data_IF_090921711445
#
_entry.id   IF_090921711445
#
_cell.length_a   1.000
_cell.length_b   1.000
_cell.length_c   1.000
_cell.angle_alpha   90.00
_cell.angle_beta   90.00
_cell.angle_gamma   90.00
#
_symmetry.space_group_name_H-M   'P 1'
#
loop_
_entity.id
_entity.type
_entity.pdbx_description
1 polymer ?
#
# COMPACT_ATOMS: atom_id res chain seq x y z
N UNK A 1 -39.39 20.39 10.96
CA UNK A 1 -39.53 20.26 9.70
C UNK A 1 -38.77 20.66 8.56
N UNK A 2 -37.63 21.69 9.49
CA UNK A 2 -36.33 21.67 8.56
C UNK A 2 -35.36 21.32 8.33
N UNK A 3 -34.82 20.37 8.78
CA UNK A 3 -33.91 20.03 8.96
C UNK A 3 -33.27 18.58 7.66
N UNK A 4 -34.59 18.13 7.43
CA UNK A 4 -34.49 17.05 6.22
C UNK A 4 -34.24 17.40 5.13
N UNK A 5 -34.45 18.95 4.76
CA UNK A 5 -34.61 20.02 3.59
C UNK A 5 -32.53 19.90 3.69
N UNK A 6 -32.12 20.16 4.49
CA UNK A 6 -30.67 20.83 4.65
C UNK A 6 -29.39 19.44 4.09
N UNK A 7 -30.39 18.33 4.62
CA UNK A 7 -29.19 16.83 5.09
C UNK A 7 -30.03 16.50 3.12
N UNK A 8 -30.55 16.60 2.38
CA UNK A 8 -30.99 16.28 1.15
C UNK A 8 -29.81 17.21 0.35
N UNK A 9 -29.86 18.89 0.23
CA UNK A 9 -29.31 19.79 -0.02
C UNK A 9 -27.91 19.48 -0.35
N UNK A 10 -27.07 19.07 0.87
CA UNK A 10 -25.84 18.77 0.88
C UNK A 10 -25.35 17.66 0.34
N UNK A 11 -26.21 16.46 0.33
CA UNK A 11 -26.07 15.07 -0.01
C UNK A 11 -26.46 15.25 -1.73
N UNK A 12 -27.12 16.09 -2.52
CA UNK A 12 -27.12 16.62 -3.38
C UNK A 12 -25.86 17.53 -4.43
N UNK A 13 -25.26 18.50 -3.31
CA UNK A 13 -24.01 19.02 -3.81
C UNK A 13 -22.69 18.35 -4.18
N UNK A 14 -22.47 16.96 -3.05
CA UNK A 14 -21.35 15.56 -3.24
C UNK A 14 -21.77 15.09 -4.31
N UNK A 15 -23.26 15.01 -4.86
CA UNK A 15 -23.26 14.12 -6.11
C UNK A 15 -23.23 15.21 -7.86
N UNK A 16 -22.92 16.59 -7.26
CA UNK A 16 -23.09 17.02 -8.86
C UNK A 16 -22.40 16.52 -9.98
N UNK A 17 -22.24 16.20 -10.88
CA UNK A 17 -21.29 15.34 -12.05
C UNK A 17 -20.23 16.26 -12.51
N UNK A 18 -20.69 18.09 -12.33
CA UNK A 18 -19.77 18.62 -12.57
C UNK A 18 -18.54 18.54 -11.54
N UNK A 19 -18.91 18.68 -10.32
CA UNK A 19 -17.64 18.84 -9.27
C UNK A 19 -17.17 17.25 -9.41
N UNK A 20 -17.38 15.90 -9.97
CA UNK A 20 -17.04 14.79 -9.59
C UNK A 20 -15.98 14.61 -10.88
N UNK A 21 -16.20 15.38 -12.04
CA UNK A 21 -15.57 15.70 -13.13
C UNK A 21 -14.31 16.94 -12.91
N UNK A 22 -14.44 17.85 -12.71
CA UNK A 22 -13.56 18.27 -12.17
C UNK A 22 -12.37 17.85 -11.13
N UNK A 23 -12.57 17.04 -10.16
CA UNK A 23 -12.03 16.14 -8.99
C UNK A 23 -11.19 14.94 -9.64
N UNK A 24 -12.14 14.07 -10.95
CA UNK A 24 -11.62 13.46 -11.84
C UNK A 24 -10.24 13.78 -12.37
N UNK A 25 -10.58 14.22 -13.06
CA UNK A 25 -9.38 15.31 -14.17
C UNK A 25 -8.14 16.14 -12.96
N UNK A 26 -8.65 16.42 -11.96
CA UNK A 26 -7.39 17.36 -11.21
C UNK A 26 -6.51 15.63 -10.53
N UNK A 27 -7.33 14.83 -10.51
CA UNK A 27 -6.52 13.47 -10.20
C UNK A 27 -6.16 12.60 -10.91
N UNK A 28 -6.21 12.61 -12.36
CA UNK A 28 -5.69 12.27 -13.77
C UNK A 28 -4.66 12.57 -13.86
N UNK A 29 -4.58 14.04 -13.88
CA UNK A 29 -3.48 15.16 -14.24
C UNK A 29 -2.30 15.24 -13.19
N UNK A 30 -2.65 14.67 -11.74
CA UNK A 30 -1.42 14.59 -10.29
C UNK A 30 -1.24 12.90 -10.55
N UNK A 31 -2.10 11.99 -11.23
CA UNK A 31 -1.19 10.76 -11.13
C UNK A 31 -0.36 9.87 -12.62
N UNK A 32 -0.99 11.64 -13.57
CA UNK A 32 0.13 11.29 -14.71
C UNK A 32 1.16 11.91 -14.50
N UNK A 33 1.44 12.96 -13.97
CA UNK A 33 2.49 13.81 -13.15
C UNK A 33 3.73 12.58 -12.14
N UNK A 34 2.84 12.32 -10.79
CA UNK A 34 3.15 11.66 -10.46
C UNK A 34 3.85 10.30 -10.86
N UNK A 35 3.66 9.45 -11.91
CA UNK A 35 4.56 8.33 -12.44
C UNK A 35 5.26 8.58 -13.50
N UNK A 36 5.47 10.02 -14.39
CA UNK A 36 5.94 10.44 -14.94
C UNK A 36 7.37 10.56 -14.34
N UNK A 37 7.20 11.73 -13.09
CA UNK A 37 8.34 12.58 -12.26
C UNK A 37 8.69 12.29 -11.08
N UNK A 38 7.74 11.48 -10.47
CA UNK A 38 7.48 11.69 -8.54
C UNK A 38 7.17 12.25 -7.91
N UNK A 39 7.05 12.76 -6.51
CA UNK A 39 6.28 13.70 -5.98
C UNK A 39 6.52 15.01 -6.61
N UNK A 40 8.13 15.18 -6.84
CA UNK A 40 8.59 16.79 -6.76
C UNK A 40 8.01 16.91 -8.27
N UNK A 41 7.37 16.76 -9.06
CA UNK A 41 6.54 16.83 -10.42
C UNK A 41 5.16 17.26 -10.35
N UNK A 42 4.31 16.64 -8.86
CA UNK A 42 3.40 17.14 -8.78
C UNK A 42 3.33 18.29 -8.46
N UNK A 43 3.13 19.28 -8.87
CA UNK A 43 3.34 20.86 -8.21
C UNK A 43 1.82 21.61 -8.56
N UNK A 44 1.19 22.23 -7.44
CA UNK A 44 -0.20 22.78 -7.96
C UNK A 44 -0.59 23.59 -9.51
N UNK A 45 0.52 24.35 -10.00
CA UNK A 45 0.34 24.77 -11.17
C UNK A 45 0.71 23.69 -12.46
N UNK A 46 1.32 22.60 -12.05
CA UNK A 46 1.78 21.35 -13.30
C UNK A 46 -0.01 21.03 -13.38
N UNK A 47 -0.24 20.84 -12.24
CA UNK A 47 -1.94 19.97 -11.97
C UNK A 47 -2.54 20.56 -12.83
N UNK A 48 -3.00 21.61 -12.20
CA UNK A 48 -3.91 23.30 -12.97
C UNK A 48 -3.86 23.05 -14.30
N UNK A 49 -2.51 23.66 -14.72
CA UNK A 49 -2.33 23.39 -15.86
C UNK A 49 -2.97 22.10 -16.94
N UNK A 50 -2.52 20.99 -16.74
CA UNK A 50 -2.54 19.83 -17.51
C UNK A 50 -3.90 19.39 -16.84
N UNK A 51 -4.43 19.29 -15.64
CA UNK A 51 -5.96 19.02 -15.86
C UNK A 51 -6.91 19.92 -16.93
N UNK A 52 -6.19 21.38 -17.09
CA UNK A 52 -7.27 22.58 -17.39
C UNK A 52 -7.97 22.76 -16.43
N UNK A 53 -7.79 23.35 -14.75
CA UNK A 53 -9.17 23.55 -13.97
C UNK A 53 -8.47 24.65 -13.45
N UNK A 54 -9.15 26.00 -12.49
CA UNK A 54 -8.38 26.83 -12.03
C UNK A 54 -8.26 26.60 -10.71
N UNK A 55 -7.12 27.01 -10.20
CA UNK A 55 -6.45 27.43 -9.16
C UNK A 55 -7.86 26.65 -7.66
N UNK A 56 -8.75 27.94 -7.92
CA UNK A 56 -9.55 27.88 -6.84
C UNK A 56 -10.28 26.35 -7.18
N UNK A 57 -10.50 26.02 -8.12
CA UNK A 57 -11.63 24.74 -8.41
C UNK A 57 -10.42 23.53 -7.62
N UNK A 58 -9.22 23.56 -7.41
CA UNK A 58 -7.96 22.70 -6.90
C UNK A 58 -8.50 22.47 -5.41
N UNK A 59 -8.36 23.88 -4.74
CA UNK A 59 -8.95 24.35 -3.21
C UNK A 59 -9.98 23.87 -2.67
N UNK A 60 -10.93 23.62 -3.65
CA UNK A 60 -12.01 22.70 -3.34
C UNK A 60 -12.54 21.50 -3.49
N UNK A 61 -12.21 20.87 -4.03
CA UNK A 61 -11.52 19.57 -4.00
C UNK A 61 -10.40 18.82 -2.86
N UNK A 62 -9.62 19.23 -2.55
CA UNK A 62 -8.54 18.89 -1.96
C UNK A 62 -7.87 20.13 -0.96
N UNK A 63 -7.63 19.82 0.03
CA UNK A 63 -7.11 20.77 1.31
C UNK A 63 -6.19 21.45 1.34
N UNK A 64 -5.46 20.75 0.68
CA UNK A 64 -3.91 20.62 0.60
C UNK A 64 -3.29 19.92 -0.64
N UNK A 65 -1.77 20.24 -1.32
CA UNK A 65 -1.13 19.66 -1.97
C UNK A 65 -0.62 18.33 -2.11
N UNK A 66 -0.48 18.07 -0.89
CA UNK A 66 -0.72 16.64 0.08
C UNK A 66 -1.41 15.70 -0.06
N UNK A 67 -3.03 16.29 0.11
CA UNK A 67 -4.23 15.09 -0.41
C UNK A 67 -4.12 14.82 -1.58
N UNK A 68 -3.84 15.98 -2.42
CA UNK A 68 -3.84 15.09 -3.90
C UNK A 68 -2.78 14.21 -4.24
N UNK A 69 -1.57 14.35 -3.54
CA UNK A 69 -0.68 13.72 -4.15
C UNK A 69 -0.83 12.12 -3.79
N UNK A 70 -1.26 12.16 -2.19
CA UNK A 70 -1.98 10.68 -1.69
C UNK A 70 -3.09 10.47 -2.61
N UNK A 71 -4.29 11.09 -2.76
CA UNK A 71 -5.33 10.68 -3.42
C UNK A 71 -4.57 10.44 -4.85
N UNK A 72 -3.91 10.88 -5.31
CA UNK A 72 -3.12 10.84 -7.17
C UNK A 72 -2.40 9.35 -6.56
N UNK A 73 -1.62 8.92 -5.71
CA UNK A 73 -1.18 7.97 -5.42
C UNK A 73 -1.97 6.44 -5.00
N UNK A 74 -2.75 6.60 -4.25
CA UNK A 74 -3.74 5.53 -4.17
C UNK A 74 -4.13 5.20 -5.60
N UNK A 75 -4.09 5.56 -6.80
CA UNK A 75 -4.62 5.09 -8.64
C UNK A 75 -3.36 4.73 -8.57
N UNK A 76 -2.36 4.85 -8.11
CA UNK A 76 -1.18 4.03 -8.79
C UNK A 76 -0.72 2.50 -8.39
N UNK A 77 -1.25 2.60 -7.53
CA UNK A 77 -1.41 1.28 -6.60
C UNK A 77 -2.03 0.08 -7.71
N UNK A 78 -1.62 -0.49 -8.04
CA UNK A 78 -2.25 -1.62 -8.60
C UNK A 78 -3.53 -2.24 -7.68
N UNK A 79 -4.78 -2.69 -8.28
CA UNK A 79 -5.52 -3.58 -7.61
C UNK A 79 -5.03 -4.68 -7.10
N UNK A 80 -5.66 -5.23 -6.35
CA UNK A 80 -4.85 -6.49 -5.30
C UNK A 80 -5.20 -7.53 -6.43
N UNK A 81 -4.52 -8.34 -6.76
CA UNK A 81 -4.62 -9.34 -7.47
C UNK A 81 -5.67 -10.28 -7.22
N UNK A 82 -6.93 -10.73 -7.48
CA UNK A 82 -8.32 -11.87 -6.96
C UNK A 82 -7.28 -12.90 -6.98
N UNK A 83 -7.08 -13.52 -6.06
CA UNK A 83 -7.07 -15.07 -6.27
C UNK A 83 -8.22 -16.39 -5.98
N UNK A 84 -8.32 -16.37 -7.68
CA UNK A 84 -9.05 -17.61 -8.17
C UNK A 84 -7.82 -19.00 -7.97
N UNK A 85 -7.66 -19.01 -7.28
CA UNK A 85 -6.69 -20.59 -7.29
C UNK A 85 -7.61 -21.26 -6.32
N UNK A 86 -7.57 -22.36 -7.61
CA UNK A 86 -8.30 -23.95 -6.87
C UNK A 86 -7.07 -24.62 -5.64
N UNK A 87 -7.28 -25.38 -5.22
CA UNK A 87 -6.03 -25.89 -4.04
C UNK A 87 -6.22 -25.59 -2.79
N UNK A 88 -5.06 -26.25 -1.98
CA UNK A 88 -4.68 -26.06 -0.89
C UNK A 88 -4.34 -24.41 -0.31
N UNK A 89 -4.42 -24.12 0.99
CA UNK A 89 -3.67 -23.13 1.11
C UNK A 89 -2.15 -22.85 0.81
N UNK A 90 -1.12 -23.77 0.57
CA UNK A 90 -0.09 -23.94 -0.03
C UNK A 90 -0.70 -23.34 -1.60
N UNK A 91 -0.80 -24.13 -2.30
CA UNK A 91 -1.10 -23.71 -3.98
C UNK A 91 -1.76 -22.03 -3.86
N UNK A 92 -2.85 -21.48 -3.09
CA UNK A 92 -2.83 -20.67 -2.98
C UNK A 92 -2.11 -19.38 -2.67
N UNK A 93 -1.43 -19.73 -1.75
CA UNK A 93 -0.49 -18.92 -1.52
C UNK A 93 0.79 -18.51 -2.23
N UNK A 94 0.89 -19.60 -2.96
CA UNK A 94 1.64 -19.31 -3.96
C UNK A 94 1.70 -18.75 -5.41
N UNK A 95 0.32 -18.79 -6.04
CA UNK A 95 -0.47 -17.77 -7.01
C UNK A 95 -0.73 -17.24 -6.68
N UNK A 96 -0.96 -16.10 -5.24
CA UNK A 96 -1.05 -15.05 -4.77
C UNK A 96 0.97 -14.47 -4.64
N UNK A 97 1.53 -15.00 -4.05
CA UNK A 97 2.96 -14.46 -4.53
C UNK A 97 3.67 -14.50 -5.96
N UNK A 98 3.35 -15.08 -6.69
CA UNK A 98 3.86 -14.91 -7.99
C UNK A 98 3.13 -13.84 -9.22
N UNK A 99 1.75 -13.78 -8.62
CA UNK A 99 0.87 -12.47 -8.94
C UNK A 99 1.14 -11.23 -8.44
N UNK A 100 2.07 -11.18 -7.24
CA UNK A 100 2.57 -10.22 -6.74
C UNK A 100 3.85 -9.78 -7.24
N UNK A 101 4.44 -10.35 -7.65
CA UNK A 101 5.33 -10.55 -8.05
C UNK A 101 5.41 -9.57 -9.49
N UNK A 102 4.64 -10.69 -10.28
CA UNK A 102 4.58 -9.67 -11.58
C UNK A 102 3.74 -8.51 -10.84
N UNK A 103 3.35 -8.17 -10.57
CA UNK A 103 2.48 -6.93 -10.38
C UNK A 103 3.74 -6.01 -9.82
N UNK A 104 4.43 -6.21 -9.16
CA UNK A 104 5.71 -5.72 -8.44
C UNK A 104 6.68 -4.98 -9.47
N UNK A 105 6.49 -5.88 -10.58
CA UNK A 105 7.38 -6.15 -11.67
C UNK A 105 7.19 -5.30 -12.63
N UNK A 106 6.13 -5.48 -13.07
CA UNK A 106 5.66 -4.31 -13.95
C UNK A 106 5.23 -2.83 -13.89
N UNK A 107 5.28 -2.67 -12.39
CA UNK A 107 5.21 -0.94 -11.84
C UNK A 107 6.49 -0.20 -12.07
N UNK A 108 6.32 0.68 -12.43
CA UNK A 108 6.66 1.92 -12.28
C UNK A 108 8.23 1.83 -11.14
N UNK A 109 9.69 1.80 -11.77
CA UNK A 109 10.30 1.99 -10.02
C UNK A 109 10.30 2.83 -9.54
N UNK A 110 9.74 4.10 -9.58
CA UNK A 110 9.68 5.12 -9.03
C UNK A 110 8.44 5.25 -7.60
N UNK A 111 7.27 3.92 -8.15
CA UNK A 111 5.86 4.03 -7.81
C UNK A 111 6.53 2.77 -6.77
N UNK A 112 7.30 1.40 -7.27
CA UNK A 112 7.47 0.71 -6.73
C UNK A 112 8.35 1.09 -4.86
N UNK A 113 9.47 2.22 -5.50
CA UNK A 113 10.06 2.81 -4.34
C UNK A 113 9.39 3.56 -3.30
N UNK A 114 8.38 4.98 -4.16
CA UNK A 114 7.51 5.29 -3.27
C UNK A 114 6.52 4.35 -2.54
N UNK A 115 6.09 3.55 -2.67
CA UNK A 115 4.98 2.42 -2.12
C UNK A 115 5.66 1.84 -0.73
N UNK A 116 6.41 1.39 -1.10
CA UNK A 116 7.97 0.21 0.39
C UNK A 116 8.58 1.64 1.13
N UNK A 117 8.90 2.75 0.51
CA UNK A 117 9.43 4.13 1.32
C UNK A 117 8.37 4.89 1.92
N UNK A 118 7.09 4.86 2.16
CA UNK A 118 6.02 5.34 2.53
C UNK A 118 5.35 4.41 3.40
N UNK A 119 5.78 2.79 3.01
CA UNK A 119 5.68 1.65 4.29
C UNK A 119 6.08 2.08 5.36
N UNK A 120 7.30 1.83 5.37
CA UNK A 120 8.28 2.69 6.49
C UNK A 120 8.04 3.86 7.70
N UNK A 121 8.46 3.34 8.65
CA UNK A 121 8.80 4.42 9.61
C UNK A 121 9.46 5.92 8.29
N UNK A 122 8.71 6.91 8.20
CA UNK A 122 9.43 7.71 7.03
C UNK A 122 10.93 7.73 7.26
N UNK A 123 11.73 7.31 5.81
CA UNK A 123 13.19 7.39 5.60
C UNK A 123 14.04 8.44 6.77
N UNK A 124 13.47 9.32 7.06
CA UNK A 124 14.45 10.33 8.07
C UNK A 124 14.19 10.18 9.15
N UNK A 125 14.01 8.57 9.94
CA UNK A 125 14.17 7.80 11.06
C UNK A 125 16.14 7.16 10.91
N UNK A 126 16.49 7.10 9.92
CA UNK A 126 17.99 7.32 10.64
C UNK A 126 19.02 8.49 10.94
N UNK A 127 18.22 9.81 10.97
CA UNK A 127 18.63 11.02 11.69
C UNK A 127 17.89 11.11 13.02
N UNK A 128 18.22 10.91 13.81
CA UNK A 128 18.04 11.55 15.34
C UNK A 128 16.56 10.87 15.57
N UNK A 129 16.42 10.53 16.99
CA UNK A 129 15.19 10.01 17.39
C UNK A 129 14.27 11.58 18.23
N UNK A 130 14.60 12.24 17.90
CA UNK A 130 13.86 13.69 17.91
C UNK A 130 12.85 13.93 16.99
N UNK A 131 12.50 13.61 15.85
CA UNK A 131 11.31 14.11 14.55
C UNK A 131 10.15 13.16 14.96
N UNK A 132 9.79 12.45 16.11
CA UNK A 132 8.39 12.52 16.58
C UNK A 132 7.74 13.65 16.69
N UNK A 133 6.69 14.07 15.59
CA UNK A 133 5.73 14.35 15.25
C UNK A 133 5.71 15.81 14.47
N UNK A 134 5.39 15.35 13.15
CA UNK A 134 4.25 16.73 12.34
C UNK A 134 3.95 15.62 10.88
N UNK A 135 2.21 15.04 11.75
CA UNK A 135 1.40 15.78 11.49
C UNK A 135 0.44 16.01 9.95
N UNK A 136 1.11 15.31 9.18
CA UNK A 136 0.05 14.67 7.95
C UNK A 136 -1.03 14.07 7.92
N UNK A 137 -2.38 14.16 8.20
CA UNK A 137 -2.94 13.22 7.84
C UNK A 137 -2.75 12.31 6.65
N UNK A 138 -2.79 13.20 5.25
CA UNK A 138 -2.82 12.43 4.41
C UNK A 138 -2.31 11.87 3.82
N UNK A 139 -0.26 11.95 4.46
CA UNK A 139 0.15 10.83 4.38
C UNK A 139 0.08 9.39 5.04
N UNK A 140 -0.39 9.97 6.34
CA UNK A 140 -1.55 8.59 7.33
C UNK A 140 -2.31 7.51 6.45
N UNK A 141 -3.38 8.00 5.99
CA UNK A 141 -4.28 7.92 4.57
C UNK A 141 -3.61 7.06 3.91
N UNK A 142 -2.74 8.08 3.25
CA UNK A 142 -1.99 7.09 2.05
C UNK A 142 -1.30 5.88 2.52
N UNK A 143 -0.28 5.83 3.68
CA UNK A 143 0.21 4.07 4.02
C UNK A 143 -1.20 3.23 4.77
N UNK A 144 -2.11 3.54 5.34
CA UNK A 144 -3.37 3.02 5.22
C UNK A 144 -4.23 2.21 3.74
N UNK A 145 -4.06 3.03 3.58
CA UNK A 145 -4.45 2.15 2.06
C UNK A 145 -3.74 2.18 1.28
N UNK A 146 -1.95 1.84 1.37
CA UNK A 146 -1.19 0.89 0.90
C UNK A 146 -0.96 -0.16 1.27
N UNK A 147 -1.07 -0.36 2.61
CA UNK A 147 -1.26 -1.51 3.63
C UNK A 147 -2.34 -2.13 3.58
N UNK A 148 -3.51 -1.57 3.41
CA UNK A 148 -5.14 -2.14 3.12
C UNK A 148 -4.80 -3.16 1.73
N UNK A 149 -4.98 -2.39 0.67
CA UNK A 149 -4.82 -2.84 -0.80
C UNK A 149 -3.50 -3.99 -0.91
N UNK A 150 -2.36 -4.08 0.24
CA UNK A 150 -1.55 -4.83 -0.13
C UNK A 150 -2.39 -6.50 1.08
N UNK A 151 -2.75 -6.45 1.99
CA UNK A 151 -3.42 -6.98 3.04
C UNK A 151 -4.76 -7.90 1.91
N UNK A 152 -5.43 -7.01 1.70
CA UNK A 152 -6.87 -7.65 0.72
C UNK A 152 -6.52 -8.33 0.32
N UNK A 153 -5.80 -8.83 -1.06
CA UNK A 153 -5.50 -10.61 -1.27
C UNK A 153 -4.99 -11.70 -0.40
N UNK A 154 -4.12 -11.07 0.64
CA UNK A 154 -4.02 -12.12 1.79
C UNK A 154 -5.15 -12.14 2.66
N UNK A 155 -5.47 -11.42 2.52
CA UNK A 155 -7.00 -11.46 3.48
C UNK A 155 -8.41 -12.62 2.75
N UNK A 156 -8.16 -12.83 1.69
CA UNK A 156 -8.83 -13.90 1.32
C UNK A 156 -8.01 -15.28 1.39
N UNK A 157 -7.02 -15.32 1.31
CA UNK A 157 -5.80 -17.01 1.61
C UNK A 157 -6.04 -17.16 3.25
N UNK A 158 -5.46 -16.08 3.94
CA UNK A 158 -5.77 -16.39 5.53
C UNK A 158 -7.05 -16.05 6.28
N UNK A 159 -7.73 -15.95 6.06
CA UNK A 159 -9.33 -15.54 5.99
C UNK A 159 -10.02 -17.13 6.25
N UNK A 160 -9.41 -17.89 5.92
CA UNK A 160 -9.93 -19.65 5.80
C UNK A 160 -9.87 -20.06 6.87
N UNK A 161 -10.99 -21.14 7.21
CA UNK A 161 -10.63 -22.51 8.58
C UNK A 161 -9.34 -22.95 8.22
N UNK A 162 -8.70 -23.28 6.82
CA UNK A 162 -7.91 -24.26 6.98
C UNK A 162 -6.07 -23.35 7.46
N UNK A 163 -6.13 -22.03 6.98
CA UNK A 163 -5.61 -21.13 7.31
C UNK A 163 -5.30 -20.64 8.72
N UNK A 164 -6.65 -20.87 9.43
CA UNK A 164 -6.58 -20.80 10.84
C UNK A 164 -5.89 -21.87 11.44
N UNK A 165 -6.45 -22.66 11.12
CA UNK A 165 -5.67 -24.06 11.72
C UNK A 165 -4.21 -24.36 11.65
N UNK A 166 -3.80 -24.26 9.96
CA UNK A 166 -2.41 -24.37 10.09
C UNK A 166 -1.35 -23.49 10.34
N UNK A 167 -1.94 -22.10 10.13
CA UNK A 167 -1.30 -20.77 10.36
C UNK A 167 -1.30 -20.82 12.48
N UNK A 168 -2.34 -20.69 13.01
CA UNK A 168 -2.63 -20.45 14.52
C UNK A 168 -2.46 -18.91 14.17
N UNK A 169 -1.51 -18.46 15.51
CA UNK A 169 -1.88 -17.00 15.91
C UNK A 169 -0.43 -16.38 15.52
N UNK A 170 -0.27 -15.78 14.47
CA UNK A 170 0.48 -15.03 13.83
C UNK A 170 0.41 -13.34 13.71
N UNK A 171 1.86 -12.80 13.70
CA UNK A 171 1.89 -11.25 14.12
C UNK A 171 1.83 -11.14 11.97
N UNK A 172 0.71 -10.15 11.72
CA UNK A 172 0.12 -10.17 10.00
C UNK A 172 1.44 -9.54 9.59
N UNK A 173 1.40 -8.51 10.20
CA UNK A 173 2.50 -7.29 9.26
C UNK A 173 3.87 -7.90 8.86
N UNK A 174 4.48 -8.74 10.17
CA UNK A 174 5.52 -9.39 9.97
C UNK A 174 5.29 -10.76 9.44
N UNK A 175 4.51 -11.36 9.06
CA UNK A 175 3.75 -12.56 7.65
C UNK A 175 3.96 -11.69 6.39
N UNK A 176 3.69 -10.73 6.35
CA UNK A 176 3.45 -9.63 5.21
C UNK A 176 5.32 -9.15 4.69
N UNK A 177 5.54 -8.89 6.15
CA UNK A 177 6.62 -8.38 5.59
C UNK A 177 7.95 -9.53 4.97
N UNK A 178 7.81 -11.25 5.57
CA UNK A 178 8.40 -11.95 5.22
C UNK A 178 7.95 -12.70 3.66
N UNK A 179 6.63 -12.41 3.49
CA UNK A 179 6.24 -13.02 2.07
C UNK A 179 6.41 -11.92 1.36
N UNK A 180 6.39 -10.54 0.94
CA UNK A 180 6.33 -9.76 0.47
C UNK A 180 7.73 -8.83 0.32
N UNK A 181 8.74 -8.81 1.15
CA UNK A 181 9.95 -8.20 1.45
C UNK A 181 11.08 -8.97 0.41
N UNK A 182 10.90 -10.17 0.18
CA UNK A 182 11.76 -10.24 -0.97
C UNK A 182 11.92 -9.66 -2.02
N UNK A 183 10.47 -9.85 -2.33
CA UNK A 183 9.83 -9.52 -3.75
C UNK A 183 10.35 -8.41 -4.33
N UNK A 184 10.24 -7.19 -3.21
CA UNK A 184 10.53 -6.00 -3.18
C UNK A 184 11.93 -5.40 -3.19
N UNK A 185 12.01 -6.00 -2.17
CA UNK A 185 13.91 -6.14 -2.27
C UNK A 185 14.79 -6.40 -3.29
N UNK A 186 14.26 -7.80 -4.27
CA UNK A 186 14.81 -7.71 -5.18
C UNK A 186 14.65 -6.90 -6.64
N UNK A 187 13.34 -6.43 -6.31
CA UNK A 187 12.95 -5.67 -7.28
C UNK A 187 13.80 -4.18 -7.16
N UNK A 188 13.97 -3.90 -6.16
CA UNK A 188 14.60 -2.72 -5.40
C UNK A 188 16.40 -2.54 -5.74
N UNK A 189 16.95 -3.75 -5.31
CA UNK A 189 18.35 -3.61 -5.31
C UNK A 189 18.65 -3.92 -6.42
N UNK A 190 18.07 -4.13 -7.62
CA UNK A 190 18.15 -4.07 -9.12
C UNK A 190 18.31 -6.14 -9.66
N UNK A 191 18.18 -7.00 -8.66
CA UNK A 191 18.24 -8.19 -8.43
C UNK A 191 18.22 -8.51 -9.52
N UNK A 192 17.96 -10.01 -10.28
CA UNK A 192 16.75 -10.73 -11.15
C UNK A 192 15.55 -10.82 -10.53
N UNK A 193 14.09 -10.87 -11.11
CA UNK A 193 13.08 -10.80 -10.37
C UNK A 193 12.89 -12.50 -10.23
N UNK A 194 12.30 -12.10 -8.89
CA UNK A 194 11.87 -13.52 -8.38
C UNK A 194 10.96 -14.40 -9.39
N UNK A 195 11.57 -15.69 -10.45
CA UNK A 195 10.84 -16.61 -10.80
C UNK A 195 10.16 -17.45 -9.87
N UNK A 196 9.35 -18.15 -10.19
CA UNK A 196 7.96 -19.14 -9.43
C UNK A 196 9.04 -20.51 -8.33
N UNK A 197 9.53 -20.67 -9.01
CA UNK A 197 10.28 -21.22 -8.37
C UNK A 197 10.86 -20.56 -6.95
N UNK A 198 11.17 -19.46 -7.11
CA UNK A 198 11.74 -18.90 -5.89
C UNK A 198 10.36 -17.91 -4.39
N UNK A 199 9.42 -17.89 -5.56
CA UNK A 199 7.99 -17.98 -4.76
C UNK A 199 7.33 -19.16 -3.96
N UNK A 200 7.56 -20.18 -4.47
CA UNK A 200 7.08 -21.42 -3.79
C UNK A 200 8.29 -21.82 -3.04
N UNK A 201 9.66 -21.25 -3.27
CA UNK A 201 10.59 -21.78 -1.65
C UNK A 201 9.93 -20.77 -0.67
N UNK A 202 9.89 -19.64 -0.53
CA UNK A 202 9.33 -18.48 -0.21
C UNK A 202 7.98 -18.68 0.54
N UNK A 203 7.25 -19.61 0.22
CA UNK A 203 5.62 -19.91 0.96
C UNK A 203 6.27 -21.50 1.39
N UNK A 204 7.01 -21.96 1.34
CA UNK A 204 7.17 -23.15 1.54
C UNK A 204 8.14 -23.27 2.95
N UNK A 205 8.71 -22.06 3.14
CA UNK A 205 9.64 -21.98 4.26
C UNK A 205 8.73 -21.01 5.39
N UNK A 206 7.76 -20.40 4.90
CA UNK A 206 7.14 -19.89 5.53
C UNK A 206 6.27 -20.96 6.26
N UNK A 207 5.01 -21.48 5.24
CA UNK A 207 4.20 -22.50 6.16
C UNK A 207 5.11 -23.36 6.84
N UNK A 208 5.85 -23.79 6.72
CA UNK A 208 7.24 -24.82 7.55
C UNK A 208 7.73 -24.35 9.08
N UNK A 209 7.63 -22.80 8.88
CA UNK A 209 7.89 -22.29 10.01
C UNK A 209 6.75 -21.81 11.08
N UNK A 210 5.44 -21.95 10.24
CA UNK A 210 4.57 -21.80 11.17
C UNK A 210 3.28 -22.90 11.57
N UNK A 211 4.10 -24.14 11.01
CA UNK A 211 3.66 -25.29 11.54
C UNK A 211 4.42 -25.78 12.55
N UNK A 212 5.51 -25.84 12.74
CA UNK A 212 6.57 -25.79 14.06
C UNK A 212 6.49 -24.95 14.95
N UNK A 213 5.51 -23.57 14.74
CA UNK A 213 5.31 -22.71 15.61
C UNK A 213 4.36 -23.09 16.49
N UNK A 214 2.92 -23.58 15.34
CA UNK A 214 2.17 -24.01 15.88
C UNK A 214 2.02 -25.57 16.70
N UNK A 215 2.83 -26.42 16.19
CA UNK A 215 3.37 -27.98 16.96
C UNK A 215 4.41 -27.64 18.48
N UNK A 216 4.75 -26.67 18.48
CA UNK A 216 5.55 -26.02 19.51
C UNK A 216 4.56 -25.34 20.35
N UNK A 217 3.48 -24.85 20.05
CA UNK A 217 2.51 -24.30 20.91
C UNK A 217 3.23 -23.05 21.19
N UNK A 218 3.66 -22.16 20.47
CA UNK A 218 4.67 -20.67 20.62
C UNK A 218 3.62 -19.44 19.97
N UNK A 219 3.49 -18.46 20.88
CA UNK A 219 2.53 -17.35 20.48
C UNK A 219 3.58 -16.36 19.83
N UNK A 220 3.42 -15.55 18.96
CA UNK A 220 4.30 -14.82 18.34
C UNK A 220 5.45 -14.50 19.58
N UNK A 221 6.69 -14.52 18.67
CA UNK A 221 7.83 -14.15 19.28
C UNK A 221 7.93 -12.53 19.30
N UNK A 222 8.10 -12.11 20.73
CA UNK A 222 8.13 -10.82 21.15
C UNK A 222 9.03 -10.05 20.40
N UNK A 223 9.11 -9.05 19.28
CA UNK A 223 9.82 -8.68 18.27
C UNK A 223 10.77 -7.65 19.23
N UNK A 224 12.46 -8.39 19.82
CA UNK A 224 13.21 -8.03 20.72
C UNK A 224 13.63 -6.15 20.18
N UNK A 225 12.78 -5.43 20.61
CA UNK A 225 14.20 -4.08 20.08
C UNK A 225 15.38 -4.34 19.68
N UNK A 226 15.79 -3.59 18.49
CA UNK A 226 17.14 -3.55 18.16
C UNK A 226 17.80 -2.92 18.69
N UNK A 227 18.70 -2.78 19.55
CA UNK A 227 19.70 -1.64 20.24
C UNK A 227 20.20 -0.60 19.17
N UNK A 228 19.95 0.18 19.06
CA UNK A 228 20.82 1.52 18.45
C UNK A 228 21.86 0.77 17.81
N UNK A 229 21.94 0.92 16.38
CA UNK A 229 23.35 0.28 15.86
C UNK A 229 24.84 1.27 16.47
N UNK A 230 25.60 1.07 17.32
CA UNK A 230 26.39 2.02 17.65
C UNK A 230 27.59 2.66 16.38
N UNK A 231 27.43 3.68 16.46
CA UNK A 231 28.14 4.66 14.79
C UNK A 231 29.66 4.12 15.05
N UNK A 232 29.83 3.66 14.08
CA UNK A 232 31.94 2.88 14.43
C UNK A 232 32.51 4.14 13.62
#
# INVERSE_FOLDING_TARGET
MVGQRQERAVQMSEQDPRRQRSRARLLDAATTLLAKGGTDAVTIDAVTKLAKVARATLYRHFDNGTELVAAAFGRLIPPAPTVLADGDLRDRLVELMVSQASLIESAPMNVTAMCWLGMGPALDDYSSADAVDADKPELRTLRQTIVAQYRAAFDQVFGTPEAAERLGEFDYDLALAQLIGPLVFTRLATLTPLGRAACEQIVDDFLAARDAQVEAGAGPPALREIPPAQAL
#
